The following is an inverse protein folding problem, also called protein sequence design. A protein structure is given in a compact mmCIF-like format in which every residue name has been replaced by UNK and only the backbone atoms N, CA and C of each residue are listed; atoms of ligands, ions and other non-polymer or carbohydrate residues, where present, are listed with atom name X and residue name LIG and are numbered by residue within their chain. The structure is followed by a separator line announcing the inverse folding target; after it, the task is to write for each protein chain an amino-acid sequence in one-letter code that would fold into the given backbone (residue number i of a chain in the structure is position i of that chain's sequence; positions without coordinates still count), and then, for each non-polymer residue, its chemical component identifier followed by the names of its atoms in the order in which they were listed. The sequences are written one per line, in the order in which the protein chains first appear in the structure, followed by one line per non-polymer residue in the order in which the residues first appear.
data_IF_249135709649
#
_entry.id   IF_249135709649
#
_cell.length_a   1.000
_cell.length_b   1.000
_cell.length_c   1.000
_cell.angle_alpha   90.00
_cell.angle_beta   90.00
_cell.angle_gamma   90.00
#
_symmetry.space_group_name_H-M   'P 1'
#
loop_
_entity.id
_entity.type
_entity.pdbx_description
1 polymer ?
#
# COMPACT_ATOMS: atom_id res chain seq x y z
N UNK A 1 0.68 4.25 -10.98
CA UNK A 1 1.32 3.31 -9.87
C UNK A 1 0.61 3.95 -8.34
N UNK A 2 -0.43 3.40 -8.48
CA UNK A 2 -1.10 3.41 -7.06
C UNK A 2 -0.55 1.70 -6.33
N UNK A 3 -0.08 2.14 -4.65
CA UNK A 3 0.04 1.28 -4.32
C UNK A 3 -0.86 0.91 -2.67
N UNK A 4 -1.66 0.01 -2.59
CA UNK A 4 -2.30 -0.44 -1.83
C UNK A 4 -1.03 -0.71 -0.07
N UNK A 5 -1.20 -0.41 0.59
CA UNK A 5 -0.94 -0.55 1.98
C UNK A 5 -1.95 -0.69 3.12
N UNK A 6 -1.13 -1.57 4.29
CA UNK A 6 -2.10 -1.41 5.54
C UNK A 6 -1.97 -0.12 6.17
N UNK A 7 -2.42 0.24 6.98
CA UNK A 7 -2.35 1.18 8.29
C UNK A 7 -2.95 2.89 7.06
N UNK A 8 -2.45 4.21 7.63
CA UNK A 8 -2.53 5.20 7.38
C UNK A 8 -1.52 6.50 8.02
N UNK A 9 -1.42 7.38 7.10
CA UNK A 9 -0.52 8.68 6.82
C UNK A 9 -0.01 8.17 7.97
N UNK A 10 1.68 8.26 8.64
CA UNK A 10 2.30 8.27 9.09
C UNK A 10 2.95 6.92 9.77
N UNK A 11 2.14 5.82 9.19
CA UNK A 11 2.38 4.57 9.02
C UNK A 11 4.19 3.79 8.81
N UNK A 12 4.27 2.68 9.46
CA UNK A 12 5.73 2.07 9.27
C UNK A 12 5.57 1.52 7.36
N UNK A 13 4.43 1.37 6.47
CA UNK A 13 4.21 1.06 5.82
C UNK A 13 3.80 2.22 4.53
N UNK A 14 3.48 2.88 5.02
CA UNK A 14 3.39 4.55 4.40
C UNK A 14 5.34 5.62 3.97
N UNK A 15 6.20 4.49 5.21
CA UNK A 15 7.54 5.36 4.90
C UNK A 15 8.09 3.89 3.92
N UNK A 16 8.21 2.23 4.27
CA UNK A 16 8.17 1.58 3.39
C UNK A 16 7.88 1.78 1.86
N UNK A 17 6.60 1.97 1.43
CA UNK A 17 6.15 2.51 0.50
C UNK A 17 7.12 3.48 -0.48
N UNK A 18 7.52 4.65 0.47
CA UNK A 18 7.67 5.44 -0.41
C UNK A 18 9.38 5.10 -0.79
N UNK A 19 10.32 4.47 0.21
CA UNK A 19 11.33 4.15 0.20
C UNK A 19 11.37 2.89 -1.25
N UNK A 20 10.61 1.81 -1.52
CA UNK A 20 10.33 0.90 -2.78
C UNK A 20 9.92 1.84 -3.91
N UNK A 21 8.62 2.51 -4.10
CA UNK A 21 8.28 3.07 -4.97
C UNK A 21 8.38 4.64 -5.30
N UNK A 22 9.37 4.93 -4.57
CA UNK A 22 10.24 6.69 -4.93
C UNK A 22 9.45 7.17 -4.25
N UNK A 23 9.49 8.75 -3.89
CA UNK A 23 9.38 9.44 -2.97
C UNK A 23 8.01 9.91 -2.37
N UNK A 24 7.12 9.63 -3.25
CA UNK A 24 5.59 10.15 -3.42
C UNK A 24 5.00 9.34 -4.31
N UNK A 25 4.71 8.00 -4.12
CA UNK A 25 3.79 6.98 -4.64
C UNK A 25 2.10 7.40 -3.97
N UNK A 26 1.27 7.41 -5.40
CA UNK A 26 -0.24 7.66 -4.48
C UNK A 26 -0.51 6.13 -4.17
N UNK A 27 -1.17 6.29 -2.84
CA UNK A 27 -0.85 5.29 -1.86
C UNK A 27 -2.77 4.90 -1.68
N UNK A 28 -3.37 3.49 -1.73
CA UNK A 28 -4.24 3.60 -1.18
C UNK A 28 -4.15 3.18 -0.07
N UNK A 29 -4.62 3.12 1.29
CA UNK A 29 -5.11 3.25 2.75
C UNK A 29 -5.93 1.88 2.66
N UNK A 30 -5.15 0.98 3.33
CA UNK A 30 -6.37 -0.37 4.19
C UNK A 30 -6.29 -0.54 5.47
N UNK A 31 -7.61 -0.78 6.09
CA UNK A 31 -7.74 -0.87 7.44
C UNK A 31 -7.00 -2.49 8.07
N UNK A 32 -6.79 -3.56 7.38
CA UNK A 32 -6.63 -5.10 6.98
C UNK A 32 -5.74 -4.95 6.05
N UNK A 33 -5.07 -6.47 6.05
CA UNK A 33 -4.30 -7.05 5.05
C UNK A 33 -4.92 -7.58 3.94
N UNK A 34 -6.02 -8.15 4.63
CA UNK A 34 -7.34 -8.98 3.35
C UNK A 34 -7.73 -7.49 2.63
N UNK A 35 -7.98 -6.14 2.88
CA UNK A 35 -8.27 -5.39 1.57
C UNK A 35 -7.04 -5.03 1.23
N UNK A 36 -5.80 -5.20 1.66
CA UNK A 36 -4.66 -4.78 0.99
C UNK A 36 -4.06 -6.01 -0.49
N UNK A 37 -4.75 -7.20 -0.03
CA UNK A 37 -4.44 -8.25 -1.44
C UNK A 37 -5.81 -8.38 -2.03
N UNK A 38 -7.12 -7.92 -1.37
CA UNK A 38 -8.05 -7.61 -2.66
C UNK A 38 -7.94 -6.63 -3.31
N UNK A 39 -6.99 -5.38 -3.20
CA UNK A 39 -6.73 -4.28 -4.11
C UNK A 39 -5.99 -4.64 -4.89
N UNK A 40 -5.00 -5.30 -4.75
CA UNK A 40 -4.10 -5.81 -6.12
C UNK A 40 -4.78 -6.79 -6.59
N UNK A 41 -5.62 -7.82 -6.40
CA UNK A 41 -6.25 -9.10 -6.93
C UNK A 41 -7.60 -8.67 -7.76
N UNK A 42 -8.26 -7.23 -7.76
CA UNK A 42 -9.13 -6.95 -7.91
C UNK A 42 -8.63 -5.94 -8.88
N UNK A 43 -7.70 -5.51 -9.05
CA UNK A 43 -6.77 -3.90 -10.13
C UNK A 43 -7.32 -3.25 -9.80
N UNK A 44 -7.45 -2.61 -8.96
CA UNK A 44 -7.43 -1.16 -7.80
C UNK A 44 -6.69 -0.90 -7.53
N UNK A 45 -5.63 -1.36 -7.19
CA UNK A 45 -4.06 -1.20 -7.00
C UNK A 45 -2.78 -2.07 -8.21
N UNK A 46 -2.17 -0.59 -8.33
CA UNK A 46 -0.91 -1.70 -9.48
C UNK A 46 0.04 -2.25 -8.52
N UNK A 47 0.14 -2.46 -7.40
CA UNK A 47 1.05 -2.93 -6.32
C UNK A 47 0.42 -3.05 -4.63
N UNK A 48 1.28 -4.29 -4.40
CA UNK A 48 0.40 -4.17 -2.85
C UNK A 48 1.79 -4.15 -1.59
N UNK A 49 2.27 -3.44 -0.65
CA UNK A 49 3.14 -3.39 0.28
C UNK A 49 2.33 -3.79 1.51
N UNK A 50 3.03 -5.21 2.10
CA UNK A 50 2.92 -5.09 3.72
C UNK A 50 3.96 -6.00 4.38
N UNK A 51 3.69 -5.70 5.42
CA UNK A 51 4.84 -6.78 6.76
C UNK A 51 4.77 -8.17 6.08
N UNK A 52 5.52 -8.80 7.03
CA UNK A 52 5.39 -10.53 6.64
C UNK A 52 5.19 -10.83 8.20
#
# INVERSE_FOLDING_TARGET
MQVAIQGFRGSFHEVAARQYFGAAPALSFCASFGEVVAQATDGRADAALMAM
#
